data_IF_490481053769
#
_entry.id   IF_490481053769
#
_cell.length_a   1.000
_cell.length_b   1.000
_cell.length_c   1.000
_cell.angle_alpha   90.00
_cell.angle_beta   90.00
_cell.angle_gamma   90.00
#
_symmetry.space_group_name_H-M   'P 1'
#
loop_
_entity.id
_entity.type
_entity.pdbx_description
1 polymer ?
#
# COMPACT_ATOMS: atom_id res chain seq x y z
N UNK A 1 -31.41 -6.39 11.15
CA UNK A 1 -31.67 -7.02 12.72
C UNK A 1 -29.66 -6.66 13.17
N UNK A 2 -29.86 -5.70 14.01
CA UNK A 2 -28.18 -5.34 14.57
C UNK A 2 -28.37 -5.69 16.24
N UNK A 3 -27.44 -6.35 16.52
CA UNK A 3 -27.55 -6.74 18.17
C UNK A 3 -26.73 -6.26 18.42
N UNK A 4 -27.24 -4.75 19.37
CA UNK A 4 -25.98 -4.11 20.18
C UNK A 4 -26.53 -4.69 21.39
N UNK A 5 -25.12 -4.69 22.06
CA UNK A 5 -24.69 -5.84 23.41
C UNK A 5 -24.51 -4.37 23.90
N UNK A 6 -25.33 -3.62 25.11
CA UNK A 6 -24.81 -2.55 25.69
C UNK A 6 -24.49 -3.33 27.44
N UNK A 7 -23.26 -3.25 27.51
CA UNK A 7 -22.89 -3.33 29.14
C UNK A 7 -22.77 -1.99 29.72
N UNK A 8 -23.55 -2.51 31.24
CA UNK A 8 -23.82 -1.46 32.41
C UNK A 8 -22.55 -1.80 33.32
N UNK A 9 -22.10 -0.90 33.18
CA UNK A 9 -20.13 -1.46 34.42
C UNK A 9 -20.30 -0.34 35.32
N UNK A 10 -21.11 -0.83 36.36
CA UNK A 10 -21.29 0.13 37.60
C UNK A 10 -19.97 -0.12 38.71
N UNK A 11 -18.91 -0.77 38.67
CA UNK A 11 -17.90 -0.90 39.50
C UNK A 11 -16.29 0.37 38.93
N UNK A 12 -16.32 0.69 39.80
CA UNK A 12 -15.07 1.81 38.79
C UNK A 12 -13.97 0.72 39.02
N UNK A 13 -13.71 -0.28 39.67
CA UNK A 13 -12.32 -0.95 39.33
C UNK A 13 -12.51 -1.95 37.98
N UNK A 14 -13.88 -2.69 37.70
CA UNK A 14 -13.72 -3.26 36.40
C UNK A 14 -13.77 -2.26 35.15
N UNK A 15 -13.91 -0.69 35.48
CA UNK A 15 -14.12 0.12 34.47
C UNK A 15 -12.88 0.39 34.04
N UNK A 16 -11.95 0.63 35.13
CA UNK A 16 -10.23 1.01 35.11
C UNK A 16 -9.45 -0.64 34.04
N UNK A 17 -10.15 -1.65 34.53
CA UNK A 17 -9.40 -2.63 33.84
C UNK A 17 -10.07 -2.87 32.87
N UNK A 18 -11.25 -2.12 32.23
CA UNK A 18 -12.14 -2.22 31.05
C UNK A 18 -11.42 -1.39 29.82
N UNK A 19 -11.34 0.45 30.36
CA UNK A 19 -10.50 0.83 30.27
C UNK A 19 -9.34 0.27 29.79
N UNK A 20 -8.63 0.29 30.66
CA UNK A 20 -6.66 -0.62 30.39
C UNK A 20 -6.62 -1.21 29.17
N UNK A 21 -8.11 -2.28 29.32
CA UNK A 21 -8.26 -3.75 28.08
C UNK A 21 -8.31 -2.80 26.96
N UNK A 22 -9.29 -1.39 26.75
CA UNK A 22 -9.81 -1.20 25.46
C UNK A 22 -8.05 -0.03 25.12
N UNK A 23 -7.61 0.76 25.98
CA UNK A 23 -6.33 1.13 25.43
C UNK A 23 -5.09 -0.04 25.07
N UNK A 24 -5.69 -0.89 25.79
CA UNK A 24 -4.10 -2.01 24.87
C UNK A 24 -4.92 -3.01 23.97
N UNK A 25 -6.09 -2.83 23.41
CA UNK A 25 -6.63 -3.27 22.36
C UNK A 25 -6.88 -2.02 20.89
N UNK A 26 -6.91 -0.94 21.28
CA UNK A 26 -6.50 0.15 20.58
C UNK A 26 -4.87 0.18 20.18
N UNK A 27 -3.90 0.10 21.87
CA UNK A 27 -2.72 -0.14 21.12
C UNK A 27 -2.17 -1.24 20.57
N UNK A 28 -2.42 -2.35 20.27
CA UNK A 28 -2.22 -3.07 19.08
C UNK A 28 -2.75 -2.97 17.75
N UNK A 29 -2.72 -1.65 17.14
CA UNK A 29 -2.69 -1.85 15.90
C UNK A 29 -1.12 -1.68 15.14
N UNK A 30 -1.32 -2.99 15.16
CA UNK A 30 0.09 -3.54 13.94
C UNK A 30 0.01 -3.07 12.56
N UNK A 31 -0.70 -1.91 12.55
CA UNK A 31 -0.28 -1.22 11.27
C UNK A 31 1.32 -0.84 11.27
N UNK A 32 2.00 -1.02 10.01
CA UNK A 32 3.39 -0.28 10.29
C UNK A 32 3.39 0.88 10.85
N UNK A 33 4.44 1.16 11.45
CA UNK A 33 4.82 2.93 12.35
C UNK A 33 4.33 3.42 10.86
N UNK A 34 3.56 4.61 10.79
CA UNK A 34 2.64 5.67 10.16
C UNK A 34 3.55 7.01 9.95
N UNK A 35 4.93 7.25 10.30
CA UNK A 35 5.62 8.58 11.34
C UNK A 35 6.55 8.50 10.56
N UNK A 36 7.23 8.66 9.17
CA UNK A 36 7.85 9.60 8.44
C UNK A 36 7.19 10.21 7.53
N UNK A 37 6.48 11.47 7.67
CA UNK A 37 6.26 12.58 6.46
C UNK A 37 7.44 12.60 5.58
N UNK A 38 7.49 12.91 4.54
CA UNK A 38 9.41 13.33 4.06
C UNK A 38 9.20 14.44 3.99
N UNK A 39 10.05 15.54 4.74
CA UNK A 39 10.85 16.35 4.36
C UNK A 39 11.35 16.18 3.13
N UNK A 40 11.45 17.15 2.16
CA UNK A 40 11.45 17.47 0.79
C UNK A 40 11.72 16.87 -0.11
N UNK A 41 10.70 16.94 -0.98
CA UNK A 41 10.93 16.38 -2.87
C UNK A 41 10.37 15.68 -3.44
N UNK A 42 9.67 15.83 -4.24
CA UNK A 42 9.06 15.34 -5.30
C UNK A 42 9.91 13.97 -6.26
N UNK A 43 10.58 12.73 -5.05
CA UNK A 43 11.64 12.27 -5.38
C UNK A 43 10.90 10.65 -6.39
N UNK A 44 11.68 10.58 -7.27
CA UNK A 44 11.33 9.16 -8.16
C UNK A 44 11.43 8.32 -7.60
N UNK A 45 10.60 7.28 -7.83
CA UNK A 45 10.79 6.14 -8.06
C UNK A 45 12.07 5.35 -8.11
N UNK A 46 13.09 5.55 -7.53
CA UNK A 46 14.48 4.66 -8.46
C UNK A 46 14.39 3.29 -8.07
N UNK A 47 14.79 2.22 -9.35
CA UNK A 47 14.99 1.23 -8.52
C UNK A 47 15.41 0.38 -10.55
N UNK A 48 16.20 -1.07 -9.86
CA UNK A 48 17.40 -1.65 -10.75
C UNK A 48 16.62 -2.88 -11.25
N UNK A 49 16.43 -3.39 -12.63
CA UNK A 49 15.81 -4.16 -13.42
C UNK A 49 16.29 -4.51 -14.65
N UNK A 50 17.07 -5.91 -14.68
CA UNK A 50 18.00 -6.14 -15.78
C UNK A 50 19.19 -5.68 -15.56
N UNK A 51 20.03 -4.87 -14.37
CA UNK A 51 21.30 -4.66 -14.72
C UNK A 51 21.18 -3.08 -14.49
N UNK A 52 20.27 -2.65 -15.21
CA UNK A 52 19.37 -1.03 -15.52
C UNK A 52 18.96 -0.29 -14.89
N UNK A 53 19.00 0.89 -14.39
CA UNK A 53 18.63 2.03 -13.46
C UNK A 53 17.21 2.58 -14.52
N UNK A 54 15.70 2.78 -13.50
CA UNK A 54 14.97 3.06 -13.78
C UNK A 54 14.38 3.49 -12.62
N UNK A 55 13.62 4.91 -13.42
CA UNK A 55 12.96 6.06 -12.80
C UNK A 55 11.76 6.17 -13.09
N UNK A 56 11.08 6.32 -12.45
CA UNK A 56 9.74 7.13 -12.29
C UNK A 56 9.06 8.29 -11.34
N UNK A 57 8.88 9.56 -12.40
CA UNK A 57 8.81 10.62 -11.75
C UNK A 57 7.98 10.63 -10.85
N UNK A 58 7.56 11.24 -9.71
CA UNK A 58 6.36 11.60 -8.84
C UNK A 58 5.62 12.22 -9.29
N UNK A 59 4.16 11.81 -9.00
CA UNK A 59 3.17 11.88 -9.80
C UNK A 59 2.49 10.63 -10.67
N UNK A 60 3.29 10.06 -11.11
CA UNK A 60 3.05 8.56 -12.32
C UNK A 60 1.53 8.10 -11.64
N UNK A 61 0.74 7.68 -12.16
CA UNK A 61 0.43 6.81 -12.76
C UNK A 61 1.08 5.34 -12.96
N UNK A 62 0.74 4.52 -11.63
CA UNK A 62 0.91 2.73 -12.47
C UNK A 62 -0.38 2.14 -12.63
N UNK A 63 -0.55 1.23 -13.06
CA UNK A 63 -1.56 0.58 -14.03
C UNK A 63 -1.56 -0.88 -14.11
N UNK A 64 -2.21 -1.77 -13.68
CA UNK A 64 -2.69 -2.87 -14.00
C UNK A 64 -3.73 -3.41 -14.19
N UNK A 65 -4.07 -4.55 -15.23
CA UNK A 65 -5.27 -5.59 -15.24
C UNK A 65 -5.20 -6.59 -14.97
N UNK A 66 -5.57 -6.99 -13.40
CA UNK A 66 -5.32 -8.46 -12.62
C UNK A 66 -6.82 -9.15 -12.92
N UNK A 67 -6.90 -10.05 -13.26
CA UNK A 67 -8.17 -11.20 -13.42
C UNK A 67 -9.65 -9.81 -13.67
N UNK A 68 -9.60 -9.06 -15.17
CA UNK A 68 -10.45 -8.29 -14.96
C UNK A 68 -10.56 -7.46 -14.48
N UNK A 69 -9.96 -7.22 -13.45
CA UNK A 69 -9.91 -5.52 -12.37
C UNK A 69 -8.70 -5.32 -12.51
N UNK A 70 -9.19 -3.76 -13.19
CA UNK A 70 -8.06 -2.03 -13.06
C UNK A 70 -7.90 -1.81 -11.75
N UNK A 71 -6.35 -1.84 -11.70
CA UNK A 71 -5.64 -1.55 -10.43
C UNK A 71 -4.94 -0.14 -10.84
N UNK A 72 -5.31 0.55 -9.62
CA UNK A 72 -4.37 1.97 -10.09
C UNK A 72 -3.38 2.32 -8.97
N UNK A 73 -2.24 2.64 -8.97
CA UNK A 73 -1.20 3.15 -8.17
C UNK A 73 -1.10 4.70 -8.30
N UNK A 74 -0.01 5.58 -7.95
CA UNK A 74 0.40 6.39 -7.99
C UNK A 74 1.84 6.22 -7.63
N UNK A 75 2.82 6.71 -7.73
CA UNK A 75 4.51 7.35 -7.48
C UNK A 75 4.32 8.44 -6.45
N UNK A 76 4.90 8.36 -5.16
CA UNK A 76 4.74 9.25 -4.32
C UNK A 76 6.02 9.32 -3.56
N UNK A 77 6.98 10.32 -3.63
CA UNK A 77 8.41 10.49 -2.73
C UNK A 77 8.99 9.70 -3.07
N UNK A 78 9.12 8.81 -4.34
CA UNK A 78 9.69 7.46 -4.52
C UNK A 78 9.44 6.16 -3.96
N UNK A 79 7.92 6.15 -3.26
CA UNK A 79 7.24 5.01 -2.83
C UNK A 79 6.29 4.79 -3.73
N UNK A 80 5.34 4.11 -3.50
CA UNK A 80 4.11 3.58 -4.41
C UNK A 80 3.13 3.72 -3.15
N UNK A 81 2.05 4.73 -3.82
CA UNK A 81 0.76 4.89 -2.94
C UNK A 81 -0.39 3.81 -3.84
N UNK A 82 -1.13 2.80 -3.43
CA UNK A 82 -1.64 2.45 -3.83
C UNK A 82 -3.19 1.92 -2.75
N UNK A 83 -3.80 2.73 -3.07
CA UNK A 83 -5.30 2.88 -2.05
C UNK A 83 -4.50 4.13 -1.33
N UNK A 84 -4.94 3.79 -0.07
CA UNK A 84 -5.15 4.34 1.18
C UNK A 84 -3.27 4.15 1.89
N UNK A 85 -2.81 3.36 1.02
CA UNK A 85 -1.38 2.86 1.72
C UNK A 85 -0.23 3.60 0.62
N UNK A 86 1.02 3.24 1.12
CA UNK A 86 1.94 3.97 1.14
C UNK A 86 3.31 2.70 1.66
N UNK A 87 3.86 2.11 0.07
CA UNK A 87 4.77 1.17 -0.11
C UNK A 87 6.15 1.59 -0.74
N UNK A 88 7.43 1.07 -0.10
CA UNK A 88 8.41 1.42 0.09
C UNK A 88 9.08 0.48 -1.23
N UNK A 89 8.13 -0.28 -2.01
CA UNK A 89 8.68 -1.24 -3.12
C UNK A 89 7.23 -1.13 -4.03
N UNK A 90 7.76 -1.86 -5.49
CA UNK A 90 6.88 -2.02 -6.52
C UNK A 90 6.12 -3.52 -6.19
N UNK A 91 7.19 -4.39 -5.63
CA UNK A 91 6.63 -5.82 -5.30
C UNK A 91 5.54 -5.93 -4.40
N UNK A 92 5.85 -5.10 -2.88
CA UNK A 92 5.13 -4.84 -1.69
C UNK A 92 3.35 -4.46 -2.27
N UNK A 93 3.36 -3.23 -3.38
CA UNK A 93 2.20 -2.32 -3.42
C UNK A 93 1.65 -3.65 -4.69
N UNK A 94 2.16 -4.58 -5.60
CA UNK A 94 1.86 -5.24 -6.53
C UNK A 94 1.06 -6.28 -5.67
N UNK A 95 1.83 -6.85 -4.94
CA UNK A 95 1.00 -8.40 -3.80
C UNK A 95 -0.14 -7.44 -2.71
N UNK A 96 -0.11 -6.36 -2.37
CA UNK A 96 -1.29 -6.14 -1.67
C UNK A 96 -2.15 -5.70 -2.96
N UNK A 97 -1.83 -5.07 -3.98
CA UNK A 97 -2.93 -5.10 -5.05
C UNK A 97 -3.45 -6.33 -5.60
N UNK A 98 -3.05 -7.30 -5.56
CA UNK A 98 -3.49 -8.72 -6.08
C UNK A 98 -4.19 -9.33 -5.24
N UNK A 99 -3.83 -9.21 -3.59
CA UNK A 99 -4.65 -9.98 -2.74
C UNK A 99 -6.13 -8.70 -2.80
N UNK A 100 -6.40 -8.21 -3.56
CA UNK A 100 -7.52 -7.25 -3.20
C UNK A 100 -8.26 -7.85 -4.15
N UNK A 101 -7.63 -8.23 -4.95
CA UNK A 101 -8.68 -9.53 -6.23
C UNK A 101 -8.84 -10.55 -5.74
N UNK A 102 -7.47 -11.57 -5.34
CA UNK A 102 -7.60 -12.63 -5.78
C UNK A 102 -6.81 -12.74 -4.33
N UNK A 103 -7.26 -13.56 -3.22
CA UNK A 103 -6.71 -13.99 -1.99
C UNK A 103 -5.69 -15.23 -1.91
N UNK A 104 -5.43 -15.71 -2.80
CA UNK A 104 -4.46 -16.92 -3.30
C UNK A 104 -3.10 -15.93 -4.43
N UNK A 105 -3.15 -14.62 -4.23
CA UNK A 105 -2.08 -14.21 -5.27
C UNK A 105 -0.68 -14.28 -4.64
N UNK A 106 0.32 -15.02 -5.21
CA UNK A 106 1.12 -14.78 -5.25
C UNK A 106 2.43 -13.46 -5.09
N UNK A 107 3.22 -13.52 -4.43
CA UNK A 107 4.25 -12.10 -4.89
C UNK A 107 4.35 -11.80 -6.14
N UNK A 108 3.86 -11.12 -7.01
CA UNK A 108 4.45 -10.99 -8.29
C UNK A 108 5.77 -10.03 -8.75
N UNK A 109 6.47 -10.00 -9.28
CA UNK A 109 7.48 -8.86 -9.90
C UNK A 109 6.80 -7.67 -9.95
N UNK A 110 7.21 -6.32 -8.84
CA UNK A 110 6.43 -5.04 -9.13
C UNK A 110 6.95 -4.43 -10.43
N UNK A 111 8.22 -4.90 -10.93
CA UNK A 111 8.31 -4.30 -11.96
C UNK A 111 7.88 -4.50 -13.26
N UNK A 112 7.70 -6.26 -13.04
CA UNK A 112 6.68 -6.60 -14.06
C UNK A 112 5.30 -6.28 -14.34
N UNK A 113 4.55 -6.30 -12.84
CA UNK A 113 3.48 -6.01 -13.14
C UNK A 113 2.56 -4.83 -13.10
N UNK A 114 3.54 -3.74 -12.63
CA UNK A 114 2.46 -1.94 -12.67
C UNK A 114 3.29 -1.61 -14.44
N UNK A 115 2.70 -1.15 -14.91
CA UNK A 115 2.87 -0.61 -16.06
C UNK A 115 3.18 1.43 -15.32
N UNK A 116 3.52 2.24 -16.97
CA UNK A 116 3.34 3.50 -16.70
C UNK A 116 3.08 3.79 -18.10
N UNK A 117 2.47 5.20 -17.91
CA UNK A 117 2.04 5.49 -19.32
C UNK A 117 2.78 5.90 -20.15
N UNK A 118 3.37 5.71 -21.49
CA UNK A 118 4.71 6.78 -22.16
C UNK A 118 4.23 6.67 -23.64
N UNK A 119 3.89 7.64 -24.11
CA UNK A 119 3.55 7.97 -25.76
C UNK A 119 2.09 7.22 -26.02
N UNK A 120 1.42 7.26 -25.06
CA UNK A 120 -0.21 6.66 -24.64
C UNK A 120 -0.06 5.56 -24.61
N UNK A 121 0.40 4.60 -24.46
CA UNK A 121 0.99 3.26 -24.52
C UNK A 121 1.06 3.15 -22.94
N UNK A 122 0.62 2.28 -22.19
CA UNK A 122 0.73 1.23 -20.97
C UNK A 122 1.40 0.39 -20.99
N UNK A 123 3.07 0.84 -20.73
CA UNK A 123 4.65 -0.28 -20.68
C UNK A 123 4.98 -0.68 -19.34
N UNK A 124 5.43 -1.82 -19.09
CA UNK A 124 5.32 -2.46 -17.99
C UNK A 124 7.22 -1.57 -17.39
N UNK A 125 7.12 -1.21 -15.90
CA UNK A 125 8.27 -0.54 -15.86
C UNK A 125 9.83 -1.05 -15.88
N UNK A 126 9.21 -2.20 -15.59
CA UNK A 126 10.99 -3.17 -16.46
C UNK A 126 11.74 -3.06 -17.67
N UNK A 127 10.50 -2.19 -18.54
CA UNK A 127 11.10 -2.16 -19.98
C UNK A 127 11.70 -0.30 -19.97
N UNK A 128 11.06 0.34 -19.27
CA UNK A 128 11.47 1.43 -18.52
C UNK A 128 13.56 1.22 -18.82
N UNK A 129 14.01 0.72 -18.21
CA UNK A 129 15.30 0.33 -18.39
C UNK A 129 15.84 0.76 -19.05
N UNK A 130 17.01 1.70 -19.22
CA UNK A 130 17.97 2.62 -19.93
C UNK A 130 19.25 1.54 -19.83
#
# INVERSE_FOLDING_TARGET
MSNSITFNVTDPVLAMQVAELIARYEGKSTAPKAEQQPTEGNKPLVGITNGRRVEIPHGEQLWHNYLGTDLHATVENGMIRFEDKIYDSPSKAALVAGLTVNKSCNTPNGYKWWNVKRDGKWIPIEKLAE
#
